data_IF_689678135762
#
_entry.id   IF_689678135762
#
_cell.length_a   1.000
_cell.length_b   1.000
_cell.length_c   1.000
_cell.angle_alpha   90.00
_cell.angle_beta   90.00
_cell.angle_gamma   90.00
#
_symmetry.space_group_name_H-M   'P 1'
#
loop_
_entity.id
_entity.type
_entity.pdbx_description
1 polymer ?
#
# COMPACT_ATOMS: atom_id res chain seq x y z
N UNK A 1 -44.99 -40.92 -48.14
CA UNK A 1 -44.59 -39.19 -49.19
C UNK A 1 -45.04 -38.62 -48.16
N UNK A 2 -44.27 -37.75 -47.09
CA UNK A 2 -44.35 -37.08 -46.35
C UNK A 2 -43.92 -35.56 -46.83
N UNK A 3 -44.96 -34.56 -46.73
CA UNK A 3 -45.48 -33.68 -47.01
C UNK A 3 -43.98 -32.09 -46.30
N UNK A 4 -43.63 -31.53 -47.15
CA UNK A 4 -42.18 -30.83 -46.70
C UNK A 4 -43.33 -29.61 -45.76
N UNK A 5 -42.87 -29.06 -44.86
CA UNK A 5 -43.10 -28.07 -43.60
C UNK A 5 -42.79 -27.14 -44.36
N UNK A 6 -43.69 -25.98 -44.12
CA UNK A 6 -43.89 -24.79 -45.02
C UNK A 6 -43.11 -23.73 -44.34
N UNK A 7 -42.44 -22.03 -44.28
CA UNK A 7 -42.22 -21.26 -43.66
C UNK A 7 -42.89 -20.95 -42.93
N UNK A 8 -44.23 -20.84 -42.70
CA UNK A 8 -44.92 -20.79 -41.92
C UNK A 8 -45.50 -21.66 -40.84
N UNK A 9 -44.97 -22.60 -40.42
CA UNK A 9 -44.80 -23.58 -39.36
C UNK A 9 -44.17 -23.16 -38.18
N UNK A 10 -42.78 -22.27 -38.54
CA UNK A 10 -42.42 -21.90 -37.20
C UNK A 10 -43.01 -20.50 -36.62
N UNK A 11 -43.59 -21.39 -35.10
CA UNK A 11 -44.02 -20.62 -34.01
C UNK A 11 -42.83 -19.70 -33.22
N UNK A 12 -42.41 -18.74 -33.61
CA UNK A 12 -41.62 -17.56 -33.37
C UNK A 12 -41.58 -17.76 -31.37
N UNK A 13 -42.72 -18.21 -30.30
CA UNK A 13 -42.57 -18.42 -29.01
C UNK A 13 -41.69 -19.34 -28.52
N UNK A 14 -41.28 -20.82 -28.98
CA UNK A 14 -40.81 -21.82 -28.69
C UNK A 14 -39.57 -21.87 -28.89
N UNK A 15 -38.44 -21.07 -29.31
CA UNK A 15 -36.98 -20.88 -29.62
C UNK A 15 -36.73 -19.64 -28.68
N UNK A 16 -36.40 -19.50 -27.68
CA UNK A 16 -35.37 -18.61 -26.83
C UNK A 16 -34.14 -18.72 -28.71
N UNK A 17 -33.99 -17.25 -28.92
CA UNK A 17 -33.08 -17.21 -29.49
C UNK A 17 -31.88 -16.80 -28.45
N UNK A 18 -30.96 -18.03 -27.82
CA UNK A 18 -29.99 -17.59 -27.39
C UNK A 18 -28.52 -17.50 -28.15
N UNK A 19 -28.30 -16.24 -27.92
CA UNK A 19 -27.07 -15.62 -29.01
C UNK A 19 -25.74 -16.20 -27.63
N UNK A 20 -25.26 -17.12 -28.70
CA UNK A 20 -23.98 -17.99 -28.16
C UNK A 20 -22.53 -17.39 -28.34
N UNK A 21 -21.32 -17.15 -27.32
CA UNK A 21 -20.52 -16.19 -27.37
C UNK A 21 -19.63 -17.30 -26.92
N UNK A 22 -18.24 -17.61 -27.59
CA UNK A 22 -16.79 -17.80 -27.13
C UNK A 22 -15.84 -16.98 -26.79
N UNK A 23 -14.91 -17.21 -25.81
CA UNK A 23 -14.08 -16.60 -25.61
C UNK A 23 -12.31 -17.33 -25.14
N UNK A 24 -11.83 -17.36 -25.99
CA UNK A 24 -10.64 -18.25 -26.33
C UNK A 24 -9.56 -17.59 -25.87
N UNK A 25 -8.84 -18.15 -23.98
CA UNK A 25 -7.50 -17.69 -23.40
C UNK A 25 -6.64 -18.54 -23.91
N UNK A 26 -5.44 -17.72 -25.09
CA UNK A 26 -4.41 -18.91 -25.67
C UNK A 26 -3.32 -18.62 -24.71
N UNK A 27 -2.76 -19.59 -23.36
CA UNK A 27 -1.96 -19.79 -23.30
C UNK A 27 -1.07 -20.83 -23.93
N UNK A 28 0.26 -20.86 -23.89
CA UNK A 28 0.98 -21.85 -24.97
C UNK A 28 0.38 -23.47 -24.98
N UNK A 29 -0.25 -23.43 -24.02
CA UNK A 29 -0.92 -25.14 -23.67
C UNK A 29 -2.02 -24.96 -23.38
N UNK A 30 -2.76 -24.04 -23.11
CA UNK A 30 -4.16 -23.82 -22.66
C UNK A 30 -5.30 -23.00 -23.27
N UNK A 31 -6.40 -23.67 -24.02
CA UNK A 31 -7.57 -22.72 -24.28
C UNK A 31 -8.73 -22.68 -23.02
N UNK A 32 -9.59 -21.66 -22.52
CA UNK A 32 -10.29 -21.62 -21.46
C UNK A 32 -11.34 -21.10 -22.66
N UNK A 33 -12.19 -21.72 -22.61
CA UNK A 33 -13.78 -21.08 -23.88
C UNK A 33 -14.96 -20.92 -22.18
N UNK A 34 -15.36 -19.63 -22.32
CA UNK A 34 -16.56 -19.33 -21.43
C UNK A 34 -17.65 -18.80 -22.32
N UNK A 35 -18.17 -19.29 -21.92
CA UNK A 35 -19.94 -18.83 -22.36
C UNK A 35 -20.53 -18.34 -21.22
N UNK A 36 -21.39 -16.98 -22.06
CA UNK A 36 -22.07 -15.88 -21.33
C UNK A 36 -23.33 -15.99 -21.88
N UNK A 37 -24.73 -16.86 -21.41
CA UNK A 37 -26.28 -16.23 -21.37
C UNK A 37 -26.41 -14.94 -21.00
N UNK A 38 -27.08 -14.63 -21.33
CA UNK A 38 -27.27 -12.74 -21.67
C UNK A 38 -26.90 -11.65 -21.17
N UNK A 39 -25.52 -11.85 -22.34
CA UNK A 39 -24.65 -10.52 -22.58
C UNK A 39 -24.75 -9.18 -21.76
N UNK A 40 -26.10 -8.95 -22.59
CA UNK A 40 -26.58 -7.31 -22.70
C UNK A 40 -26.62 -6.96 -20.82
N UNK A 41 -26.61 -7.59 -19.68
CA UNK A 41 -26.74 -7.66 -18.22
C UNK A 41 -25.13 -8.03 -18.11
N UNK A 42 -24.12 -8.04 -18.66
CA UNK A 42 -23.17 -8.35 -17.94
C UNK A 42 -22.22 -7.42 -17.25
N UNK A 43 -21.63 -7.33 -15.99
CA UNK A 43 -21.52 -6.58 -14.89
C UNK A 43 -20.28 -6.71 -15.00
N UNK A 44 -19.00 -6.14 -14.29
CA UNK A 44 -17.62 -5.82 -14.66
C UNK A 44 -16.79 -7.34 -14.19
N UNK A 45 -15.78 -7.26 -15.25
CA UNK A 45 -15.14 -8.29 -14.77
C UNK A 45 -14.03 -8.25 -14.13
N UNK A 46 -13.36 -9.68 -13.47
CA UNK A 46 -12.26 -9.15 -12.76
C UNK A 46 -11.52 -10.76 -13.42
N UNK A 47 -10.44 -10.31 -13.88
CA UNK A 47 -9.45 -11.33 -14.16
C UNK A 47 -8.72 -12.21 -12.66
N UNK A 48 -8.79 -13.08 -12.35
CA UNK A 48 -7.99 -13.65 -11.52
C UNK A 48 -6.80 -14.97 -12.00
N UNK A 49 -5.59 -14.85 -12.21
CA UNK A 49 -4.76 -15.88 -12.73
C UNK A 49 -3.31 -16.11 -11.93
N UNK A 50 -3.35 -17.54 -11.59
CA UNK A 50 -2.41 -18.17 -10.51
C UNK A 50 -1.76 -18.85 -11.03
N UNK A 51 -0.25 -18.86 -11.23
CA UNK A 51 1.01 -20.10 -11.24
C UNK A 51 1.04 -20.55 -12.56
N UNK A 52 0.53 -19.43 -13.46
CA UNK A 52 0.82 -19.45 -14.71
C UNK A 52 1.56 -18.50 -15.57
N UNK A 53 2.85 -19.11 -16.52
CA UNK A 53 3.42 -18.26 -17.33
C UNK A 53 2.58 -18.04 -18.22
N UNK A 54 2.50 -16.32 -18.37
CA UNK A 54 1.90 -15.90 -19.70
C UNK A 54 2.64 -14.62 -20.30
N UNK A 55 2.87 -14.94 -21.64
CA UNK A 55 3.41 -13.78 -22.60
C UNK A 55 2.45 -12.71 -22.95
N UNK A 56 0.53 -13.44 -22.99
CA UNK A 56 0.20 -12.07 -23.74
C UNK A 56 -1.50 -12.58 -23.20
N UNK A 57 -2.12 -11.27 -23.45
CA UNK A 57 -3.86 -11.64 -23.31
C UNK A 57 -4.58 -11.33 -24.65
N UNK A 58 -5.51 -12.36 -25.32
CA UNK A 58 -6.08 -11.87 -26.29
C UNK A 58 -7.48 -12.12 -26.06
N UNK A 59 -8.45 -11.05 -26.51
CA UNK A 59 -9.75 -11.32 -26.14
C UNK A 59 -10.75 -11.23 -27.56
N UNK A 60 -11.17 -11.87 -27.42
CA UNK A 60 -12.21 -12.01 -29.16
C UNK A 60 -13.53 -11.07 -29.08
N UNK A 61 -13.95 -10.92 -27.98
CA UNK A 61 -14.75 -9.91 -27.83
C UNK A 61 -15.02 -8.63 -27.33
N UNK A 62 -15.52 -7.46 -27.77
CA UNK A 62 -15.02 -6.07 -27.40
C UNK A 62 -15.95 -5.83 -26.29
N UNK A 63 -16.88 -6.33 -25.73
CA UNK A 63 -18.16 -6.35 -24.82
C UNK A 63 -17.23 -7.04 -23.54
N UNK A 64 -16.39 -7.42 -23.62
CA UNK A 64 -15.79 -8.10 -22.44
C UNK A 64 -14.86 -7.52 -22.09
N UNK A 65 -13.72 -6.87 -23.19
CA UNK A 65 -12.85 -6.01 -22.92
C UNK A 65 -13.45 -4.61 -22.68
N UNK A 66 -14.52 -4.39 -23.00
CA UNK A 66 -14.79 -2.70 -22.46
C UNK A 66 -15.46 -3.28 -20.86
N UNK A 67 -15.52 -4.35 -19.90
CA UNK A 67 -16.01 -4.74 -18.78
C UNK A 67 -15.31 -4.73 -17.85
N UNK A 68 -13.58 -5.39 -18.33
CA UNK A 68 -12.52 -5.74 -17.13
C UNK A 68 -12.52 -4.13 -16.63
N UNK A 69 -12.40 -4.75 -15.10
CA UNK A 69 -12.08 -3.70 -14.33
C UNK A 69 -10.89 -4.02 -13.27
N UNK A 70 -10.64 -5.15 -13.27
CA UNK A 70 -9.26 -5.42 -12.50
C UNK A 70 -8.79 -7.32 -12.62
N UNK A 71 -7.91 -6.73 -12.79
CA UNK A 71 -6.58 -8.03 -12.73
C UNK A 71 -5.68 -8.05 -12.14
N UNK A 72 -5.83 -9.74 -11.69
CA UNK A 72 -5.05 -9.68 -9.93
C UNK A 72 -3.63 -11.30 -10.98
N UNK A 73 -1.99 -11.21 -10.66
CA UNK A 73 -1.85 -11.99 -10.96
C UNK A 73 -0.93 -12.61 -9.73
N UNK A 74 -1.01 -14.03 -9.69
CA UNK A 74 -0.69 -14.23 -8.39
C UNK A 74 0.26 -15.44 -8.87
N UNK A 75 1.76 -15.35 -8.11
CA UNK A 75 2.63 -16.84 -8.09
C UNK A 75 3.18 -16.77 -9.84
N UNK A 76 2.82 -15.91 -10.79
CA UNK A 76 2.87 -15.91 -12.03
C UNK A 76 3.95 -15.73 -13.16
N UNK A 77 4.43 -15.94 -14.26
CA UNK A 77 5.40 -15.03 -14.87
C UNK A 77 5.07 -14.33 -15.69
N UNK A 78 5.35 -13.17 -15.58
CA UNK A 78 4.46 -11.94 -16.69
C UNK A 78 5.71 -11.34 -18.26
N UNK A 79 5.66 -11.48 -19.13
CA UNK A 79 6.25 -10.91 -20.31
C UNK A 79 5.82 -9.51 -20.57
N UNK A 80 6.37 -8.63 -21.31
CA UNK A 80 6.03 -7.65 -21.53
C UNK A 80 4.92 -7.66 -22.85
N UNK A 81 4.84 -8.48 -23.57
CA UNK A 81 3.10 -8.26 -24.16
C UNK A 81 2.06 -8.27 -23.68
N UNK A 82 1.92 -8.58 -22.48
CA UNK A 82 0.75 -9.30 -21.65
C UNK A 82 0.90 -7.87 -20.75
N UNK A 83 1.62 -7.16 -20.67
CA UNK A 83 2.02 -5.33 -19.94
C UNK A 83 1.32 -4.27 -21.24
N UNK A 84 1.52 -4.81 -22.47
CA UNK A 84 1.38 -4.09 -23.66
C UNK A 84 -0.21 -4.30 -23.55
N UNK A 85 -0.63 -5.24 -23.38
CA UNK A 85 -2.53 -5.98 -23.53
C UNK A 85 -3.31 -5.21 -22.69
N UNK A 86 -2.67 -5.03 -21.16
CA UNK A 86 -3.21 -4.63 -20.22
C UNK A 86 -3.53 -3.19 -20.29
N UNK A 87 -2.78 -2.58 -20.93
CA UNK A 87 -2.74 -1.23 -20.98
C UNK A 87 -4.04 -0.69 -22.52
N UNK A 88 -3.95 -1.43 -23.16
CA UNK A 88 -5.23 -1.32 -24.08
C UNK A 88 -6.67 -1.67 -23.31
N UNK A 89 -6.74 -2.31 -22.08
CA UNK A 89 -7.89 -2.29 -21.51
C UNK A 89 -8.64 -0.74 -20.93
N UNK A 90 -9.70 -0.62 -21.89
CA UNK A 90 -10.22 0.92 -21.49
C UNK A 90 -10.91 0.90 -20.14
N UNK A 91 -11.23 -0.03 -19.61
CA UNK A 91 -12.49 -0.11 -18.01
C UNK A 91 -11.30 -0.71 -16.74
N UNK A 92 -10.14 -0.85 -17.36
CA UNK A 92 -9.37 -1.66 -16.01
C UNK A 92 -8.84 -0.39 -15.37
N UNK A 93 -8.96 -0.97 -14.39
CA UNK A 93 -8.74 0.72 -13.17
C UNK A 93 -8.01 -0.13 -12.02
N UNK A 94 -7.51 -1.44 -11.44
CA UNK A 94 -6.90 -1.94 -10.77
C UNK A 94 -5.95 -3.27 -11.11
N UNK A 95 -4.96 -3.13 -10.70
CA UNK A 95 -3.67 -4.28 -11.52
C UNK A 95 -2.84 -4.07 -10.06
N UNK A 96 -2.61 -5.94 -9.86
CA UNK A 96 -2.02 -6.03 -8.73
C UNK A 96 -1.56 -7.84 -9.50
N UNK A 97 0.18 -7.64 -8.75
CA UNK A 97 1.07 -8.70 -9.11
C UNK A 97 1.53 -8.80 -7.53
N UNK A 98 1.39 -10.65 -7.39
CA UNK A 98 2.10 -11.11 -6.30
C UNK A 98 2.90 -12.14 -6.15
N UNK A 99 3.94 -12.13 -5.76
CA UNK A 99 4.54 -13.31 -6.20
C UNK A 99 5.09 -13.10 -7.02
N UNK A 100 4.87 -12.24 -8.54
CA UNK A 100 5.35 -12.49 -10.29
C UNK A 100 6.67 -12.22 -10.29
N UNK A 101 6.73 -12.89 -11.57
CA UNK A 101 8.31 -12.82 -12.16
C UNK A 101 8.01 -12.24 -13.54
N UNK A 102 8.71 -10.89 -13.60
CA UNK A 102 8.67 -10.07 -14.57
C UNK A 102 10.00 -10.66 -15.54
N UNK A 103 9.56 -10.67 -16.62
CA UNK A 103 10.69 -10.95 -17.43
C UNK A 103 10.33 -10.66 -18.90
N UNK A 104 11.66 -9.82 -18.80
CA UNK A 104 11.63 -9.11 -20.22
C UNK A 104 12.52 -9.66 -20.70
N UNK A 105 12.30 -10.02 -21.96
CA UNK A 105 13.08 -10.45 -22.96
C UNK A 105 13.71 -9.36 -23.61
N UNK A 106 13.36 -8.19 -24.06
CA UNK A 106 13.73 -7.06 -25.14
C UNK A 106 14.16 -5.45 -23.63
N UNK A 107 15.50 -5.39 -24.21
CA UNK A 107 15.58 -4.11 -23.39
C UNK A 107 15.08 -2.73 -23.72
N UNK A 108 13.85 -2.62 -24.41
CA UNK A 108 12.63 -0.95 -24.65
C UNK A 108 11.84 -1.90 -25.33
N UNK A 109 10.74 -2.26 -24.16
CA UNK A 109 9.47 -2.52 -24.71
C UNK A 109 8.63 -1.11 -24.32
N UNK A 110 7.45 -1.22 -25.90
CA UNK A 110 7.05 -0.09 -26.64
C UNK A 110 5.91 -0.22 -25.40
N UNK A 111 5.94 0.57 -24.62
CA UNK A 111 3.88 0.79 -23.83
C UNK A 111 3.59 1.97 -24.03
N UNK A 112 1.99 1.94 -24.68
CA UNK A 112 1.27 2.89 -24.44
C UNK A 112 0.64 3.61 -23.64
N UNK A 113 0.27 4.77 -23.65
CA UNK A 113 -0.58 5.32 -22.61
C UNK A 113 -1.51 4.75 -21.83
N UNK A 114 -2.10 4.22 -20.67
CA UNK A 114 -2.89 3.96 -20.23
C UNK A 114 -3.74 5.32 -18.96
N UNK A 115 -5.02 5.55 -19.51
CA UNK A 115 -5.99 6.64 -18.45
C UNK A 115 -6.82 6.16 -17.73
N UNK A 116 -6.93 4.88 -17.19
CA UNK A 116 -7.91 3.88 -16.92
C UNK A 116 -7.78 3.32 -16.06
N UNK A 117 -6.21 3.20 -15.45
CA UNK A 117 -5.77 2.53 -14.56
C UNK A 117 -5.81 3.23 -13.05
N UNK A 118 -5.76 3.07 -12.03
CA UNK A 118 -6.20 4.11 -11.04
C UNK A 118 -5.38 3.37 -9.63
N UNK A 119 -5.10 2.29 -9.74
CA UNK A 119 -4.66 1.41 -8.21
C UNK A 119 -3.78 0.13 -9.55
N UNK A 120 -2.18 0.72 -8.35
CA UNK A 120 -1.74 -0.06 -9.21
C UNK A 120 -0.39 -1.05 -7.96
N UNK A 121 -0.44 -1.93 -7.95
CA UNK A 121 -0.04 -2.76 -6.62
C UNK A 121 1.46 -4.11 -7.48
N UNK A 122 2.05 -4.04 -6.84
CA UNK A 122 3.44 -4.88 -7.36
C UNK A 122 3.92 -5.58 -5.95
N UNK A 123 3.65 -6.54 -5.45
CA UNK A 123 4.27 -7.37 -4.24
C UNK A 123 5.38 -8.27 -4.48
N UNK A 124 6.08 -8.42 -3.49
CA UNK A 124 6.73 -9.81 -3.02
C UNK A 124 7.33 -10.50 -4.72
N UNK A 125 7.60 -9.02 -5.83
CA UNK A 125 8.18 -9.40 -7.32
C UNK A 125 9.18 -9.69 -7.25
N UNK A 126 9.74 -10.24 -8.46
CA UNK A 126 11.41 -9.94 -9.04
C UNK A 126 11.17 -9.57 -10.52
N UNK A 127 12.26 -8.61 -10.68
CA UNK A 127 12.61 -8.20 -12.06
C UNK A 127 13.87 -8.97 -12.66
N UNK A 128 13.91 -8.94 -13.87
CA UNK A 128 14.98 -9.30 -14.55
C UNK A 128 15.59 -7.50 -15.39
N UNK A 129 14.86 -6.83 -15.02
CA UNK A 129 15.09 -5.42 -15.71
C UNK A 129 13.76 -4.68 -14.84
N UNK A 130 14.15 -3.91 -14.21
CA UNK A 130 13.34 -3.21 -13.53
C UNK A 130 12.97 -1.67 -14.22
N UNK A 131 14.00 -1.22 -14.92
CA UNK A 131 13.91 -0.10 -15.65
C UNK A 131 12.34 -0.66 -16.62
N UNK A 132 12.38 -1.39 -17.02
CA UNK A 132 11.23 -1.87 -18.12
C UNK A 132 10.15 -2.39 -17.18
N UNK A 133 9.77 -2.38 -15.97
CA UNK A 133 8.70 -2.43 -15.10
C UNK A 133 8.42 -0.61 -14.93
N UNK A 134 9.29 -0.18 -14.57
CA UNK A 134 9.36 1.32 -14.26
C UNK A 134 8.80 1.93 -15.42
N UNK A 135 9.50 1.92 -16.61
CA UNK A 135 8.69 2.55 -17.94
C UNK A 135 7.18 1.83 -18.11
N UNK A 136 6.93 0.80 -17.73
CA UNK A 136 5.30 0.75 -17.87
C UNK A 136 4.58 1.66 -16.94
N UNK A 137 5.11 1.63 -15.30
CA UNK A 137 4.14 2.30 -14.61
C UNK A 137 4.23 3.52 -15.05
N UNK A 138 5.31 4.32 -15.48
CA UNK A 138 5.42 5.35 -15.94
C UNK A 138 4.07 5.49 -17.26
N UNK A 139 3.47 4.80 -17.73
CA UNK A 139 2.41 5.41 -18.62
C UNK A 139 0.70 4.54 -17.93
N UNK A 140 1.08 4.98 -16.56
CA UNK A 140 -0.52 5.10 -15.58
C UNK A 140 -0.52 6.20 -15.10
N UNK A 141 -1.26 7.16 -16.68
CA UNK A 141 -0.91 8.26 -16.53
C UNK A 141 -2.20 9.07 -15.07
N UNK A 142 -3.11 8.84 -14.98
CA UNK A 142 -3.99 8.81 -14.33
C UNK A 142 -4.42 7.97 -12.74
N UNK A 143 -2.64 7.45 -12.40
CA UNK A 143 -2.41 6.38 -11.40
C UNK A 143 -3.15 7.17 -9.69
N UNK A 144 -3.62 6.87 -8.68
CA UNK A 144 -3.92 7.65 -7.31
C UNK A 144 -2.93 6.92 -6.70
N UNK A 145 -3.47 5.68 -6.53
CA UNK A 145 -2.48 4.72 -5.64
C UNK A 145 -1.59 3.89 -6.19
N UNK A 146 -0.11 3.78 -5.63
CA UNK A 146 0.85 2.42 -6.13
C UNK A 146 1.07 1.80 -4.71
N UNK A 147 1.40 1.11 -4.95
CA UNK A 147 1.94 -0.31 -3.49
C UNK A 147 3.22 -1.16 -4.11
N UNK A 148 4.13 -0.70 -4.09
CA UNK A 148 5.24 -1.44 -4.33
C UNK A 148 5.96 -1.73 -2.88
N UNK A 149 5.81 -3.37 -2.85
CA UNK A 149 6.16 -3.94 -1.73
C UNK A 149 7.16 -5.13 -1.72
N UNK A 150 8.38 -5.11 -1.28
CA UNK A 150 9.28 -6.44 -0.85
C UNK A 150 9.48 -6.63 -2.26
N UNK A 151 9.91 -5.95 -3.41
CA UNK A 151 10.10 -6.46 -4.34
C UNK A 151 11.59 -6.66 -4.64
N UNK A 152 12.08 -7.16 -5.24
CA UNK A 152 13.48 -7.58 -5.25
C UNK A 152 14.28 -7.07 -6.40
N UNK A 153 15.69 -7.01 -6.57
CA UNK A 153 16.21 -5.62 -7.91
C UNK A 153 15.03 -5.18 -8.87
N UNK A 154 14.82 -4.12 -7.82
CA UNK A 154 13.89 -2.97 -8.11
C UNK A 154 14.53 -1.53 -7.67
N UNK A 155 14.97 -0.68 -8.34
CA UNK A 155 15.24 0.72 -7.68
C UNK A 155 14.12 1.81 -8.00
N UNK A 156 13.27 1.86 -7.12
CA UNK A 156 12.17 3.01 -7.18
C UNK A 156 12.16 3.79 -7.17
N UNK A 157 11.41 4.77 -8.13
CA UNK A 157 11.53 6.81 -7.57
C UNK A 157 13.06 7.23 -7.52
N UNK A 158 13.79 6.61 -8.34
CA UNK A 158 15.44 7.34 -8.32
C UNK A 158 15.31 8.41 -9.20
N UNK A 159 16.44 9.34 -9.54
CA UNK A 159 16.43 10.25 -10.12
C UNK A 159 16.33 10.54 -11.57
N UNK A 160 15.92 9.59 -12.39
CA UNK A 160 15.51 8.90 -13.57
C UNK A 160 14.25 8.64 -13.70
N UNK A 161 13.81 8.05 -12.56
CA UNK A 161 12.15 7.91 -12.27
C UNK A 161 11.38 8.95 -12.58
N UNK A 162 11.38 10.15 -11.65
CA UNK A 162 10.68 11.26 -12.30
C UNK A 162 11.39 12.57 -12.45
N UNK A 163 12.17 12.03 -13.68
CA UNK A 163 12.59 13.30 -14.85
C UNK A 163 11.43 14.18 -15.01
N UNK A 164 10.58 13.91 -15.17
CA UNK A 164 9.34 14.90 -15.76
C UNK A 164 8.61 15.68 -14.99
N UNK A 165 8.15 17.18 -14.87
CA UNK A 165 7.55 17.70 -14.06
C UNK A 165 6.35 17.25 -14.41
N UNK A 166 4.87 16.87 -13.70
CA UNK A 166 3.90 16.85 -13.99
C UNK A 166 3.40 14.96 -14.35
N UNK A 167 5.14 14.06 -13.98
CA UNK A 167 4.49 12.44 -13.96
C UNK A 167 4.01 12.51 -12.27
N UNK A 168 2.90 11.59 -12.21
CA UNK A 168 1.88 11.46 -11.52
C UNK A 168 0.98 12.57 -10.39
N UNK A 169 0.97 13.56 -11.74
CA UNK A 169 -0.21 14.29 -10.73
C UNK A 169 -0.97 13.89 -9.96
N UNK A 170 -2.25 12.81 -9.81
CA UNK A 170 -3.06 12.38 -9.70
C UNK A 170 -2.81 11.26 -8.60
N UNK A 171 -1.42 11.34 -8.50
CA UNK A 171 -0.71 10.11 -7.13
C UNK A 171 -0.93 11.09 -5.87
N UNK A 172 -1.90 10.14 -5.09
CA UNK A 172 -2.31 10.59 -3.55
C UNK A 172 -1.98 9.19 -2.68
N UNK A 173 -1.60 8.44 -3.07
CA UNK A 173 -1.17 7.32 -1.84
C UNK A 173 0.41 6.19 -2.50
N UNK A 174 1.18 6.45 -1.96
CA UNK A 174 2.23 5.51 -2.08
C UNK A 174 2.70 4.76 -1.00
N UNK A 175 2.93 3.43 -1.74
CA UNK A 175 3.48 2.33 -0.35
C UNK A 175 5.02 2.40 -1.15
N UNK A 176 5.86 2.89 -0.57
CA UNK A 176 7.26 1.66 -1.05
C UNK A 176 7.72 1.25 -0.08
N UNK A 177 8.04 -0.35 0.33
CA UNK A 177 8.86 -0.95 1.56
C UNK A 177 9.68 -1.57 0.28
N UNK A 178 11.18 -1.27 0.29
CA UNK A 178 12.29 -1.77 -0.45
C UNK A 178 13.01 -3.36 0.15
N UNK A 179 12.69 -4.33 -0.73
CA UNK A 179 13.70 -5.35 -0.46
C UNK A 179 14.74 -5.50 0.04
N UNK A 180 15.52 -4.64 -0.43
CA UNK A 180 17.39 -4.42 -0.03
C UNK A 180 17.43 -3.43 0.99
N UNK A 181 18.41 -3.46 1.91
CA UNK A 181 18.89 -2.19 2.29
C UNK A 181 19.77 -1.49 1.19
N UNK A 182 19.08 -0.67 0.41
CA UNK A 182 19.72 0.45 -0.36
C UNK A 182 20.43 1.73 0.25
N UNK A 183 21.23 1.80 -0.29
CA UNK A 183 21.79 2.94 0.18
C UNK A 183 20.97 4.52 -0.85
N UNK A 184 20.54 4.03 -1.81
CA UNK A 184 19.93 5.28 -2.21
C UNK A 184 18.17 5.52 -1.20
N UNK A 185 17.75 6.56 -1.69
CA UNK A 185 16.82 7.09 -1.02
C UNK A 185 16.00 7.38 -2.18
N UNK A 186 14.74 7.27 -1.85
CA UNK A 186 14.04 7.61 -3.43
C UNK A 186 13.69 9.29 -3.08
N UNK A 187 13.15 9.42 -4.18
CA UNK A 187 13.36 11.19 -4.68
C UNK A 187 11.58 11.42 -4.08
N UNK A 188 10.93 11.46 -3.23
CA UNK A 188 9.35 11.51 -3.12
C UNK A 188 8.88 12.87 -3.30
N UNK A 189 9.94 13.71 -3.20
CA UNK A 189 10.17 15.49 -3.30
C UNK A 189 9.26 15.88 -4.39
N UNK A 190 9.21 14.97 -5.60
CA UNK A 190 8.53 15.37 -6.79
C UNK A 190 7.03 15.30 -6.83
N UNK A 191 6.55 14.44 -6.19
CA UNK A 191 5.38 14.05 -5.53
C UNK A 191 3.96 14.83 -5.18
N UNK A 192 4.23 15.45 -5.61
CA UNK A 192 3.12 17.38 -4.90
C UNK A 192 1.88 16.82 -4.70
N UNK A 193 1.39 16.02 -5.24
CA UNK A 193 -0.26 15.32 -4.84
C UNK A 193 -0.12 14.38 -3.97
N UNK A 194 0.99 13.97 -3.32
CA UNK A 194 0.98 12.94 -2.01
C UNK A 194 0.10 13.47 -0.69
N UNK A 195 -0.27 12.47 -0.25
CA UNK A 195 -1.55 12.41 0.90
C UNK A 195 -0.95 11.57 2.33
N UNK A 196 -0.87 10.24 1.49
CA UNK A 196 -0.84 9.06 2.37
C UNK A 196 0.84 8.36 1.71
N UNK A 197 1.95 8.38 2.70
CA UNK A 197 2.75 7.74 2.43
C UNK A 197 3.47 6.71 3.27
N UNK A 198 3.64 5.62 2.99
CA UNK A 198 4.31 4.55 3.52
C UNK A 198 5.80 3.98 2.77
N UNK A 199 6.75 4.12 3.82
CA UNK A 199 8.23 3.97 3.61
C UNK A 199 8.69 2.88 4.26
N UNK A 200 9.93 2.25 3.65
CA UNK A 200 10.64 1.54 4.88
C UNK A 200 11.81 0.57 4.47
N UNK A 201 12.27 -0.13 5.30
CA UNK A 201 13.46 -1.25 5.11
C UNK A 201 14.28 -0.82 5.09
N UNK A 202 15.44 -0.66 6.35
CA UNK A 202 16.78 -0.74 6.47
C UNK A 202 17.47 0.48 6.17
N UNK A 203 17.05 1.65 6.00
CA UNK A 203 17.57 2.83 5.96
C UNK A 203 18.23 3.23 7.03
N UNK A 204 19.58 3.58 6.64
CA UNK A 204 20.59 4.17 7.68
C UNK A 204 20.33 5.92 8.47
N UNK A 205 20.90 6.01 9.51
CA UNK A 205 21.21 7.28 9.89
C UNK A 205 21.04 8.50 9.10
N UNK A 206 20.15 9.59 9.37
CA UNK A 206 20.01 10.79 8.35
C UNK A 206 19.26 10.42 7.41
N UNK A 207 18.91 9.52 6.92
CA UNK A 207 17.61 9.21 5.93
C UNK A 207 16.64 10.07 6.51
N UNK A 208 15.82 9.75 6.72
CA UNK A 208 14.82 10.52 7.63
C UNK A 208 14.91 11.97 7.65
N UNK A 209 15.90 12.30 7.71
CA UNK A 209 16.16 14.05 7.46
C UNK A 209 16.02 14.58 5.89
N UNK A 210 16.82 13.54 5.27
CA UNK A 210 16.79 13.42 3.81
C UNK A 210 15.76 13.38 3.23
N UNK A 211 14.96 12.63 3.55
CA UNK A 211 13.33 12.49 3.13
C UNK A 211 12.54 13.46 3.36
N UNK A 212 12.49 13.78 4.59
CA UNK A 212 11.36 14.85 5.40
C UNK A 212 12.03 15.97 5.35
N UNK A 213 13.03 16.72 5.19
CA UNK A 213 12.92 17.92 4.84
C UNK A 213 12.79 19.26 3.99
N UNK A 214 12.04 18.79 2.97
CA UNK A 214 11.07 19.15 2.08
C UNK A 214 9.88 19.82 2.22
N UNK A 215 9.71 20.76 2.37
CA UNK A 215 8.40 22.13 2.21
C UNK A 215 7.28 20.78 0.91
N UNK A 216 7.51 20.46 0.24
CA UNK A 216 6.56 19.58 -0.75
C UNK A 216 5.51 18.68 0.07
N UNK A 217 6.30 17.64 0.94
CA UNK A 217 5.52 16.75 1.40
C UNK A 217 4.64 17.35 2.62
N UNK A 218 4.55 18.53 3.08
CA UNK A 218 3.90 18.98 4.27
C UNK A 218 2.48 18.55 4.43
N UNK A 219 1.66 18.12 2.68
CA UNK A 219 0.12 18.11 2.62
C UNK A 219 0.30 16.52 3.19
N UNK A 220 1.33 16.07 3.61
CA UNK A 220 0.69 14.51 3.64
C UNK A 220 0.31 14.19 4.89
N UNK A 221 -1.09 13.86 4.61
CA UNK A 221 -1.85 13.70 6.44
C UNK A 221 -1.80 12.27 6.83
N UNK A 222 -0.95 11.11 5.97
CA UNK A 222 -1.26 10.16 6.85
C UNK A 222 1.00 9.65 6.10
N UNK A 223 1.55 9.42 7.13
CA UNK A 223 2.90 8.70 7.74
C UNK A 223 3.07 7.54 8.00
N UNK A 224 3.71 6.78 7.56
CA UNK A 224 3.76 5.21 7.60
C UNK A 224 5.46 5.07 7.43
N UNK A 225 6.10 4.79 8.76
CA UNK A 225 8.15 4.28 8.46
C UNK A 225 8.45 3.33 9.47
N UNK A 226 8.67 2.34 8.20
CA UNK A 226 9.38 1.03 9.29
C UNK A 226 10.97 0.55 8.89
N UNK A 227 11.41 0.01 9.78
CA UNK A 227 12.65 -0.30 9.87
C UNK A 227 13.92 0.61 9.63
N UNK A 228 13.70 2.00 10.43
CA UNK A 228 14.89 3.11 10.17
C UNK A 228 15.88 3.06 10.99
N UNK A 229 16.87 2.48 10.78
CA UNK A 229 18.20 3.53 11.94
C UNK A 229 17.88 5.32 12.25
N UNK A 230 17.34 5.39 13.22
CA UNK A 230 17.51 7.14 13.51
C UNK A 230 18.14 7.63 14.41
N UNK A 231 19.02 8.84 14.23
CA UNK A 231 20.01 8.87 14.88
C UNK A 231 20.17 10.62 15.52
N UNK A 232 21.01 10.85 15.60
CA UNK A 232 21.81 12.33 15.62
C UNK A 232 20.84 13.26 14.29
N UNK A 233 21.61 13.20 13.22
CA UNK A 233 21.20 13.62 12.05
C UNK A 233 19.62 13.55 11.93
N UNK A 234 18.75 12.78 12.19
CA UNK A 234 17.43 12.69 12.09
C UNK A 234 16.56 13.50 13.06
N UNK A 235 17.15 14.21 14.00
CA UNK A 235 16.55 15.19 15.42
C UNK A 235 15.73 16.38 14.14
N UNK A 236 14.55 16.39 14.48
CA UNK A 236 13.56 17.83 13.99
C UNK A 236 13.29 17.14 12.37
N UNK A 237 13.37 16.32 12.15
CA UNK A 237 13.22 15.59 10.93
C UNK A 237 11.64 15.54 10.57
N UNK A 238 10.75 15.53 11.59
CA UNK A 238 9.59 16.00 11.34
C UNK A 238 8.79 16.96 12.17
N UNK A 239 9.94 18.10 12.18
CA UNK A 239 9.52 19.45 12.90
C UNK A 239 8.06 20.56 12.11
N UNK A 240 8.30 20.09 10.83
CA UNK A 240 6.96 21.12 9.60
C UNK A 240 5.52 19.92 9.55
N UNK A 241 5.67 19.08 10.03
CA UNK A 241 4.69 17.99 9.87
C UNK A 241 3.57 18.14 10.50
N UNK A 242 3.37 19.40 11.32
CA UNK A 242 2.39 19.56 12.03
C UNK A 242 0.56 19.52 11.90
N UNK A 243 0.80 19.32 10.34
CA UNK A 243 -0.75 18.66 10.48
C UNK A 243 -0.79 17.10 10.10
N UNK A 244 -0.22 16.49 9.94
CA UNK A 244 -0.08 15.13 10.06
C UNK A 244 -1.07 14.39 11.27
N UNK A 245 -2.09 13.77 10.73
CA UNK A 245 -3.18 13.24 10.98
C UNK A 245 -2.76 11.74 12.14
N UNK A 246 -2.17 11.48 10.78
CA UNK A 246 -1.75 9.71 11.50
C UNK A 246 -0.13 9.27 11.12
N UNK A 247 0.23 8.63 12.29
CA UNK A 247 2.01 9.14 12.45
C UNK A 247 2.07 7.21 12.72
N UNK A 248 2.66 6.53 11.62
CA UNK A 248 3.00 5.14 12.36
C UNK A 248 4.73 4.73 11.94
N UNK A 249 5.06 4.35 13.17
CA UNK A 249 6.39 3.41 13.03
C UNK A 249 6.68 2.47 14.22
N UNK A 250 7.57 1.29 12.90
CA UNK A 250 7.68 0.32 13.47
C UNK A 250 8.74 -0.35 13.77
N UNK A 251 8.94 -1.14 14.27
CA UNK A 251 10.38 -1.22 13.72
C UNK A 251 11.87 -0.30 13.83
N UNK A 252 11.71 0.82 14.00
CA UNK A 252 12.84 1.84 14.01
C UNK A 252 13.60 1.33 15.17
N UNK A 253 14.79 1.68 15.18
CA UNK A 253 15.89 1.63 15.87
C UNK A 253 16.62 3.47 16.68
N UNK A 254 15.99 3.68 17.41
CA UNK A 254 16.65 5.02 17.73
C UNK A 254 17.97 5.01 18.42
N UNK A 255 18.86 5.51 17.99
CA UNK A 255 20.39 5.75 18.21
C UNK A 255 20.34 6.70 18.84
N UNK A 256 21.39 6.99 19.97
CA UNK A 256 21.67 8.76 20.71
C UNK A 256 20.46 9.63 20.20
N UNK A 257 19.45 9.14 19.97
CA UNK A 257 18.28 10.22 20.07
C UNK A 257 17.01 9.14 20.75
N UNK A 258 15.89 10.09 20.89
CA UNK A 258 14.37 9.62 21.79
C UNK A 258 13.79 10.09 19.92
N UNK A 259 12.63 9.33 20.24
CA UNK A 259 11.12 9.63 19.51
C UNK A 259 10.93 10.83 19.55
N UNK A 260 10.80 11.41 20.35
CA UNK A 260 10.58 13.31 20.80
C UNK A 260 11.45 13.89 20.03
N UNK A 261 12.85 13.27 19.95
CA UNK A 261 13.60 14.29 19.07
C UNK A 261 13.33 14.84 17.79
N UNK A 262 12.70 13.43 17.01
CA UNK A 262 12.37 14.09 15.76
C UNK A 262 11.23 15.07 15.37
N UNK A 263 10.95 15.41 16.48
CA UNK A 263 10.40 16.89 16.36
C UNK A 263 10.68 17.62 17.30
N UNK A 264 9.67 19.12 16.33
CA UNK A 264 10.10 19.96 17.52
C UNK A 264 9.30 20.69 18.82
N UNK A 265 9.42 20.35 20.13
CA UNK A 265 8.92 20.05 21.42
C UNK A 265 8.09 21.58 21.57
N UNK A 266 8.62 22.57 20.61
CA UNK A 266 7.48 23.59 21.36
C UNK A 266 6.22 23.96 20.46
N UNK A 267 6.46 22.89 19.14
CA UNK A 267 5.19 23.19 18.64
C UNK A 267 4.33 22.08 18.59
N UNK A 268 2.81 22.28 18.60
CA UNK A 268 2.14 21.53 18.53
C UNK A 268 1.60 20.71 17.28
N UNK A 269 1.03 19.65 17.65
CA UNK A 269 0.95 18.56 16.23
C UNK A 269 -0.48 18.16 16.07
N UNK A 270 -0.88 18.05 15.43
CA UNK A 270 -2.64 17.87 14.57
C UNK A 270 -2.58 15.75 14.99
N UNK A 271 -1.90 15.26 15.22
CA UNK A 271 -1.46 13.89 15.24
C UNK A 271 -2.88 13.43 16.13
N UNK A 272 -3.50 12.96 15.29
CA UNK A 272 -4.93 12.04 15.73
C UNK A 272 -4.99 10.73 16.18
N UNK A 273 -4.09 9.87 15.17
CA UNK A 273 -3.52 8.65 15.74
C UNK A 273 -2.42 8.19 15.62
N UNK A 274 -1.96 7.97 16.78
CA UNK A 274 -0.17 7.73 16.89
C UNK A 274 -0.18 6.13 16.59
N UNK A 275 1.09 5.31 16.28
CA UNK A 275 1.09 3.87 16.37
C UNK A 275 2.38 3.86 16.24
N UNK A 276 3.09 3.35 17.45
CA UNK A 276 4.62 3.04 17.74
C UNK A 276 4.32 1.51 18.04
N UNK A 277 5.39 0.94 17.24
CA UNK A 277 5.37 -0.61 17.18
C UNK A 277 6.50 -1.08 17.26
N UNK A 278 7.03 -1.80 18.19
CA UNK A 278 8.72 -2.21 18.36
C UNK A 278 9.64 -1.39 18.30
N UNK A 279 9.58 -0.49 19.42
CA UNK A 279 10.36 1.23 19.63
C UNK A 279 10.39 1.14 20.92
N UNK A 280 11.52 1.06 20.94
CA UNK A 280 12.19 1.89 22.35
C UNK A 280 11.60 3.15 23.16
N UNK A 281 10.97 3.74 23.95
CA UNK A 281 10.26 4.55 24.35
C UNK A 281 10.90 4.83 25.42
N UNK A 282 11.15 5.73 25.74
CA UNK A 282 12.06 6.55 27.38
C UNK A 282 10.58 7.68 27.58
N UNK A 283 10.79 8.01 29.37
CA UNK A 283 10.05 9.42 30.05
C UNK A 283 9.79 10.50 28.96
N UNK A 284 10.54 10.69 28.58
CA UNK A 284 10.63 12.15 27.71
C UNK A 284 10.09 11.89 26.06
N UNK A 285 9.61 10.56 25.69
CA UNK A 285 8.96 9.88 24.64
C UNK A 285 7.12 10.15 25.09
N UNK A 286 7.47 9.64 26.42
CA UNK A 286 5.36 9.72 27.08
C UNK A 286 5.16 11.39 27.30
N UNK A 287 6.05 11.73 27.99
CA UNK A 287 5.82 13.30 27.88
C UNK A 287 5.62 14.47 26.62
N UNK A 288 6.15 13.85 25.79
CA UNK A 288 6.01 14.43 24.66
C UNK A 288 4.28 14.16 24.16
N UNK A 289 4.41 12.21 24.24
CA UNK A 289 2.87 11.92 23.57
C UNK A 289 1.67 12.62 24.54
N UNK A 290 2.07 12.83 25.82
CA UNK A 290 1.20 12.93 26.40
C UNK A 290 0.65 14.72 26.02
N UNK A 291 1.26 15.08 25.15
CA UNK A 291 1.44 16.84 25.00
C UNK A 291 0.51 17.06 23.90
N UNK A 292 0.19 16.09 23.30
CA UNK A 292 -0.68 15.72 21.67
C UNK A 292 -2.05 15.59 22.06
N UNK A 293 -2.81 17.14 22.24
CA UNK A 293 -3.94 17.71 22.24
C UNK A 293 -4.99 16.73 21.72
N UNK A 294 -4.92 16.31 20.29
CA UNK A 294 -5.86 15.86 19.43
C UNK A 294 -6.13 14.48 19.25
N UNK A 295 -4.77 13.58 19.73
CA UNK A 295 -4.23 12.08 19.85
C UNK A 295 -5.97 11.61 20.53
N UNK A 296 -6.31 10.80 19.43
CA UNK A 296 -7.67 9.98 19.79
C UNK A 296 -7.45 8.30 20.09
N UNK A 297 -6.07 7.95 19.18
CA UNK A 297 -6.17 6.40 19.15
C UNK A 297 -4.42 6.08 19.09
N UNK A 298 -3.86 5.71 20.57
CA UNK A 298 -2.83 5.27 20.75
C UNK A 298 -2.52 4.04 20.68
N UNK A 299 -1.07 3.37 20.22
CA UNK A 299 -0.99 1.63 19.90
C UNK A 299 0.64 1.95 20.41
N UNK A 300 0.97 1.63 21.29
CA UNK A 300 2.40 1.17 22.01
C UNK A 300 2.34 -0.27 22.20
N UNK A 301 3.71 -0.93 21.89
CA UNK A 301 4.33 -2.07 22.44
C UNK A 301 5.03 -1.58 24.17
N UNK A 302 4.60 -2.84 25.06
CA UNK A 302 4.62 -2.50 26.72
C UNK A 302 6.22 -3.20 26.49
N UNK A 303 6.75 -4.14 25.67
CA UNK A 303 7.86 -5.20 25.72
C UNK A 303 9.33 -4.20 25.51
N UNK A 304 8.77 -3.46 24.82
CA UNK A 304 9.71 -1.74 24.61
C UNK A 304 9.60 -0.61 25.43
N UNK A 305 8.59 -0.45 26.27
CA UNK A 305 8.94 0.34 27.48
C UNK A 305 10.03 0.09 28.58
N UNK A 306 11.08 0.94 28.69
CA UNK A 306 11.84 0.20 29.76
C UNK A 306 10.74 0.24 30.94
N UNK A 307 10.97 -0.72 31.92
CA UNK A 307 10.31 -1.47 32.99
C UNK A 307 10.20 0.23 33.94
N UNK A 308 11.01 0.74 34.26
CA UNK A 308 11.34 2.12 35.09
C UNK A 308 10.11 2.91 34.96
N UNK A 309 9.40 2.95 33.55
CA UNK A 309 9.05 4.24 32.71
C UNK A 309 7.35 3.89 32.51
N UNK A 310 7.10 2.57 33.43
CA UNK A 310 5.61 1.93 33.25
C UNK A 310 4.64 2.54 33.97
N UNK A 311 4.93 3.06 35.45
CA UNK A 311 4.57 4.00 35.90
C UNK A 311 4.11 5.06 35.81
N UNK A 312 5.06 5.75 35.46
CA UNK A 312 5.18 7.58 34.61
C UNK A 312 4.47 7.17 33.50
N UNK A 313 4.29 6.43 32.43
CA UNK A 313 3.46 6.49 31.78
C UNK A 313 1.80 6.66 31.80
N UNK A 314 1.49 5.47 33.11
CA UNK A 314 0.26 6.24 33.94
C UNK A 314 -0.48 7.10 34.34
N UNK A 315 1.07 7.78 35.10
CA UNK A 315 0.92 8.89 35.76
C UNK A 315 1.08 10.20 34.84
N UNK A 316 1.73 10.12 33.66
CA UNK A 316 1.74 11.13 32.68
C UNK A 316 0.32 11.80 31.87
N UNK A 317 -1.05 12.10 32.73
CA UNK A 317 -1.45 12.99 32.43
C UNK A 317 -2.30 13.32 31.20
N UNK A 318 -2.87 12.21 30.53
CA UNK A 318 -3.52 12.86 29.54
C UNK A 318 -4.80 13.53 29.37
N UNK A 319 -4.85 14.39 30.36
CA UNK A 319 -5.62 15.45 31.00
C UNK A 319 -6.44 16.30 30.37
N UNK A 320 -6.09 15.68 29.12
CA UNK A 320 -7.16 16.57 28.02
C UNK A 320 -8.13 15.87 27.01
N UNK A 321 -8.31 14.53 27.14
CA UNK A 321 -8.51 13.52 26.05
C UNK A 321 -9.71 12.97 26.82
N UNK A 322 -11.10 13.49 26.36
CA UNK A 322 -12.34 13.42 26.54
C UNK A 322 -12.65 11.56 26.09
N UNK A 323 -11.74 11.63 25.15
CA UNK A 323 -12.04 9.94 24.64
C UNK A 323 -10.54 9.49 23.96
N UNK A 324 -9.69 9.26 24.94
CA UNK A 324 -8.11 8.23 24.35
C UNK A 324 -8.83 6.87 24.40
N UNK A 325 -8.55 6.26 22.89
CA UNK A 325 -8.42 4.52 22.74
C UNK A 325 -6.88 4.02 22.65
N UNK A 326 -6.27 3.50 23.96
CA UNK A 326 -4.86 2.86 24.65
C UNK A 326 -4.88 1.36 23.81
N UNK A 327 -4.33 1.09 22.83
CA UNK A 327 -3.98 -0.08 22.46
C UNK A 327 -2.85 -0.54 22.82
N UNK A 328 -2.51 -2.01 23.69
CA UNK A 328 -1.37 -1.97 24.39
C UNK A 328 -0.89 -3.87 24.02
N UNK A 329 0.20 -3.98 22.96
CA UNK A 329 0.98 -4.78 22.82
C UNK A 329 1.97 -5.26 24.08
N UNK A 330 1.43 -6.37 23.95
CA UNK A 330 2.26 -7.26 24.92
C UNK A 330 2.19 -8.79 25.06
N UNK A 331 3.36 -9.54 25.59
CA UNK A 331 3.75 -10.93 25.28
C UNK A 331 2.38 -11.45 26.34
N UNK A 332 2.29 -12.69 25.85
CA UNK A 332 1.00 -13.52 27.15
C UNK A 332 1.58 -13.63 28.76
N UNK A 333 2.75 -13.45 28.61
CA UNK A 333 3.45 -13.74 30.12
C UNK A 333 3.53 -12.47 31.16
N UNK A 334 2.91 -11.55 30.85
CA UNK A 334 2.95 -9.91 31.25
C UNK A 334 1.53 -9.47 32.08
N UNK A 335 1.45 -10.53 32.66
CA UNK A 335 0.10 -10.30 33.46
C UNK A 335 0.06 -9.34 34.55
N UNK A 336 1.38 -9.19 35.43
CA UNK A 336 1.38 -8.14 36.17
C UNK A 336 1.50 -6.94 35.50
N UNK A 337 2.01 -6.73 34.58
CA UNK A 337 2.27 -5.31 33.60
C UNK A 337 0.54 -4.81 33.70
N UNK A 338 -0.16 -5.95 32.86
CA UNK A 338 -1.29 -5.53 32.57
C UNK A 338 -2.65 -5.21 33.65
N UNK A 339 -1.97 -5.62 34.66
CA UNK A 339 -3.00 -5.44 35.75
C UNK A 339 -3.04 -4.00 36.66
N UNK A 340 -1.33 -4.03 36.88
CA UNK A 340 -1.25 -2.10 36.83
C UNK A 340 -1.74 -1.28 36.13
N UNK A 341 -1.53 -1.14 34.43
CA UNK A 341 -1.94 -0.51 33.65
C UNK A 341 -3.75 -0.49 33.54
N UNK A 342 -4.23 -1.76 33.85
CA UNK A 342 -5.86 -1.82 33.90
C UNK A 342 -6.31 -1.01 35.05
N UNK A 343 -5.52 -0.95 36.23
CA UNK A 343 -6.07 0.14 37.56
C UNK A 343 -5.60 1.13 37.47
N UNK A 344 -4.46 1.81 36.62
CA UNK A 344 -4.56 3.15 36.52
C UNK A 344 -5.25 4.08 35.87
N UNK A 345 -5.81 2.83 34.53
CA UNK A 345 -6.01 3.75 33.70
C UNK A 345 -7.91 3.85 33.54
N UNK A 346 -8.33 2.52 34.75
CA UNK A 346 -9.98 2.62 34.77
C UNK A 346 -10.09 3.60 35.48
N UNK A 347 -9.72 4.82 35.99
CA UNK A 347 -9.48 5.89 36.69
C UNK A 347 -9.65 7.82 35.87
N UNK A 348 -9.87 6.61 34.20
CA UNK A 348 -10.14 7.91 33.38
C UNK A 348 -10.83 7.75 32.39
N UNK A 349 -11.24 8.59 31.16
CA UNK A 349 -12.20 8.30 29.97
C UNK A 349 -10.94 7.73 29.14
N UNK A 350 -10.55 6.49 29.09
CA UNK A 350 -9.25 5.88 28.44
C UNK A 350 -10.29 4.20 28.16
N UNK A 351 -10.23 3.69 26.98
CA UNK A 351 -10.47 2.94 26.63
C UNK A 351 -8.66 1.83 26.44
N UNK A 352 -8.42 0.73 26.94
CA UNK A 352 -7.54 0.09 26.91
C UNK A 352 -7.89 -1.53 25.78
N UNK A 353 -7.24 -1.56 25.03
CA UNK A 353 -7.21 -3.15 24.66
C UNK A 353 -5.87 -3.79 24.59
N UNK A 354 -6.12 -5.20 24.85
CA UNK A 354 -4.77 -5.37 24.80
C UNK A 354 -4.96 -6.56 23.63
N UNK A 355 -3.64 -7.00 22.75
CA UNK A 355 -3.75 -7.67 22.35
C UNK A 355 -2.66 -8.58 22.13
N UNK A 356 -2.81 -10.43 21.79
CA UNK A 356 -1.78 -11.13 22.46
C UNK A 356 -1.30 -11.24 20.62
N UNK A 357 0.10 -11.00 20.45
CA UNK A 357 0.55 -11.42 18.74
C UNK A 357 -0.30 -10.43 18.01
N UNK A 358 0.58 -9.78 17.48
CA UNK A 358 -0.28 -8.94 16.19
C UNK A 358 0.78 -8.89 14.77
N UNK A 359 1.94 -9.64 14.14
CA UNK A 359 2.40 -9.61 13.58
C UNK A 359 1.49 -9.14 11.93
N UNK A 360 0.22 -8.88 12.02
CA UNK A 360 -0.64 -9.06 10.87
C UNK A 360 -1.19 -7.69 10.38
N UNK A 361 -0.88 -6.53 11.25
CA UNK A 361 -1.31 -5.35 11.24
C UNK A 361 -1.01 -4.58 10.16
N UNK A 362 -0.04 -4.24 9.23
CA UNK A 362 0.73 -3.75 8.32
C UNK A 362 0.02 -3.67 7.13
N UNK A 363 -0.93 -4.47 6.82
CA UNK A 363 -2.03 -4.89 5.61
C UNK A 363 -3.27 -4.21 5.71
N UNK A 364 -3.45 -3.08 6.09
CA UNK A 364 -4.49 -1.99 5.05
C UNK A 364 -4.25 -1.39 4.70
#
# INVERSE_FOLDING_TARGET
KETPITKFDFNDLKYQIDSYYWITFTIMFITFDIFIFNYKNLGFLNIYIENVSMDGLFFTNTLIVQNIRKIFMVKSTVGPNFLKDILLLPKLKDINFINCKFNFTEIRSKFCRNNSIKLCKIKNSVSNNDQEILNFIKKLNNVEEISLKNNENIKWFDENFVSKKNQFENLFSLIHMNSNSTEFLPNICLLKSIRILSIGKKYKEGSLSKIFNENVLLKISELRFKEFEIGSKDKLALRNFIGLKLLHIHSCKFKSCLFSDIFDQKKEYFIEKLFLKKLVLRILDIFFISKLKYLMNLQIDVMHIEDTNILLFTMSRFLFHNSLNINILTASNSKSILNLLKEEFSKENISIYFFYNLDEWFVS
#
